data_IF_144739944722
#
_entry.id   IF_144739944722
#
_cell.length_a   1.000
_cell.length_b   1.000
_cell.length_c   1.000
_cell.angle_alpha   90.00
_cell.angle_beta   90.00
_cell.angle_gamma   90.00
#
_symmetry.space_group_name_H-M   'P 1'
#
loop_
_entity.id
_entity.type
_entity.pdbx_description
1 polymer ?
#
# COMPACT_ATOMS: atom_id res chain seq x y z
N UNK A 1 -4.21 -37.20 3.38
CA UNK A 1 -4.93 -36.71 2.27
C UNK A 1 -3.84 -36.91 1.38
N UNK A 2 -3.31 -37.11 0.32
CA UNK A 2 -2.27 -36.95 -0.71
C UNK A 2 -2.38 -35.63 -1.52
N UNK A 3 -1.15 -34.72 -1.62
CA UNK A 3 -0.60 -33.46 -1.79
C UNK A 3 -1.96 -33.83 -3.14
N UNK A 4 -1.64 -34.24 -4.06
CA UNK A 4 -2.09 -34.06 -5.33
C UNK A 4 -3.93 -34.02 -5.36
N UNK A 5 -4.48 -34.81 -4.01
CA UNK A 5 -6.20 -34.60 -3.66
C UNK A 5 -6.09 -33.54 -2.98
N UNK A 6 -5.09 -32.84 -2.93
CA UNK A 6 -5.62 -31.38 -1.72
C UNK A 6 -5.27 -30.16 -2.80
N UNK A 7 -4.28 -30.47 -3.81
CA UNK A 7 -4.43 -29.41 -5.29
C UNK A 7 -5.84 -29.76 -6.11
N UNK A 8 -6.02 -30.77 -6.17
CA UNK A 8 -7.45 -30.94 -7.13
C UNK A 8 -8.60 -30.33 -6.69
N UNK A 9 -9.13 -30.62 -4.94
CA UNK A 9 -10.07 -30.01 -4.37
C UNK A 9 -10.18 -28.51 -4.14
N UNK A 10 -9.09 -27.57 -4.29
CA UNK A 10 -8.85 -26.48 -4.20
C UNK A 10 -8.35 -25.41 -4.51
N UNK A 11 -7.94 -25.91 -5.93
CA UNK A 11 -7.05 -25.22 -7.26
C UNK A 11 -8.04 -24.25 -7.97
N UNK A 12 -9.35 -24.41 -8.06
CA UNK A 12 -10.52 -23.69 -8.10
C UNK A 12 -10.28 -22.53 -7.43
N UNK A 13 -10.30 -22.59 -6.08
CA UNK A 13 -9.98 -21.52 -5.07
C UNK A 13 -9.45 -20.50 -5.56
N UNK A 14 -8.13 -21.18 -5.26
CA UNK A 14 -6.67 -20.35 -5.72
C UNK A 14 -6.84 -19.54 -7.03
N UNK A 15 -7.49 -20.53 -8.22
CA UNK A 15 -7.26 -19.74 -9.60
C UNK A 15 -8.23 -18.30 -9.42
N UNK A 16 -9.35 -18.87 -8.84
CA UNK A 16 -10.42 -17.76 -8.68
C UNK A 16 -9.82 -16.33 -8.05
N UNK A 17 -8.77 -16.48 -7.00
CA UNK A 17 -8.25 -15.30 -5.96
C UNK A 17 -7.27 -15.01 -7.04
N UNK A 18 -6.52 -15.67 -7.62
CA UNK A 18 -5.38 -15.00 -8.67
C UNK A 18 -6.06 -14.08 -9.70
N UNK A 19 -7.44 -14.34 -10.32
CA UNK A 19 -8.10 -13.81 -11.42
C UNK A 19 -8.74 -12.36 -10.81
N UNK A 20 -9.06 -12.68 -9.66
CA UNK A 20 -9.42 -11.10 -8.53
C UNK A 20 -7.93 -10.15 -8.24
N UNK A 21 -7.04 -10.82 -7.95
CA UNK A 21 -5.63 -10.43 -7.98
C UNK A 21 -5.55 -9.60 -8.61
N UNK A 22 -5.40 -10.41 -10.47
CA UNK A 22 -4.62 -9.73 -11.33
C UNK A 22 -5.69 -8.70 -12.09
N UNK A 23 -6.99 -8.76 -11.57
CA UNK A 23 -7.98 -7.75 -12.15
C UNK A 23 -8.20 -6.69 -11.45
N UNK A 24 -7.69 -6.79 -10.00
CA UNK A 24 -7.20 -5.20 -9.24
C UNK A 24 -5.81 -4.60 -9.46
N UNK A 25 -5.37 -5.45 -9.64
CA UNK A 25 -3.97 -4.81 -10.23
C UNK A 25 -3.56 -4.06 -11.59
N UNK A 26 -4.48 -4.39 -12.68
CA UNK A 26 -5.18 -3.80 -13.78
C UNK A 26 -5.98 -2.53 -13.99
N UNK A 27 -7.11 -3.19 -12.95
CA UNK A 27 -8.45 -2.11 -12.81
C UNK A 27 -7.94 -1.46 -11.96
N UNK A 28 -8.35 -0.36 -11.41
CA UNK A 28 -8.07 0.52 -10.36
C UNK A 28 -9.55 0.44 -9.01
N UNK A 29 -10.56 -0.19 -9.88
CA UNK A 29 -11.61 -0.75 -9.34
C UNK A 29 -12.10 -1.70 -9.28
N UNK A 30 -12.13 -2.51 -8.30
CA UNK A 30 -12.81 -4.08 -8.25
C UNK A 30 -14.81 -3.49 -7.92
N UNK A 31 -15.31 -4.19 -8.08
CA UNK A 31 -16.50 -4.30 -7.67
C UNK A 31 -17.22 -4.51 -5.75
N UNK A 32 -18.10 -4.05 -5.38
CA UNK A 32 -18.27 -4.34 -3.74
C UNK A 32 -18.54 -5.78 -3.58
N UNK A 33 -18.96 -6.78 -4.54
CA UNK A 33 -19.24 -7.67 -4.47
C UNK A 33 -17.92 -8.67 -4.91
N UNK A 34 -16.80 -7.70 -5.74
CA UNK A 34 -16.06 -8.86 -5.97
C UNK A 34 -14.77 -8.47 -4.58
N UNK A 35 -15.12 -7.24 -4.15
CA UNK A 35 -14.21 -7.15 -2.71
C UNK A 35 -14.33 -8.01 -1.86
N UNK A 36 -15.75 -8.68 -1.82
CA UNK A 36 -16.02 -9.36 -0.59
C UNK A 36 -15.71 -10.58 -0.76
N UNK A 37 -15.76 -11.43 -2.19
CA UNK A 37 -15.37 -12.55 -2.47
C UNK A 37 -13.69 -12.69 -2.28
N UNK A 38 -12.95 -11.81 -2.86
CA UNK A 38 -11.69 -11.93 -2.86
C UNK A 38 -11.29 -12.26 -1.17
N UNK A 39 -12.08 -11.06 -0.89
CA UNK A 39 -11.94 -11.10 1.16
C UNK A 39 -11.93 -12.31 1.55
N UNK A 40 -13.19 -12.83 1.34
CA UNK A 40 -13.65 -14.40 1.37
C UNK A 40 -12.90 -16.04 1.47
N UNK A 41 -12.33 -15.95 -0.37
CA UNK A 41 -11.26 -16.56 -0.59
C UNK A 41 -10.30 -16.57 -0.11
N UNK A 42 -9.51 -14.96 0.12
CA UNK A 42 -8.12 -14.82 0.74
C UNK A 42 -7.92 -15.67 1.90
N UNK A 43 -9.06 -15.89 2.88
CA UNK A 43 -9.00 -16.07 4.23
C UNK A 43 -9.31 -17.88 3.81
N UNK A 44 -9.67 -18.31 3.33
CA UNK A 44 -9.63 -19.54 2.71
C UNK A 44 -9.05 -20.13 2.07
N UNK A 45 -7.55 -19.60 1.30
CA UNK A 45 -6.92 -19.82 0.84
C UNK A 45 -5.27 -19.95 1.78
N UNK A 46 -5.56 -18.71 3.05
CA UNK A 46 -4.67 -18.96 4.42
C UNK A 46 -4.96 -19.66 4.45
N UNK A 47 -5.99 -20.47 5.47
CA UNK A 47 -6.00 -21.73 6.17
C UNK A 47 -5.66 -22.74 5.03
N UNK A 48 -5.55 -22.89 4.19
CA UNK A 48 -5.25 -23.52 3.36
C UNK A 48 -3.47 -23.88 3.15
N UNK A 49 -3.19 -22.81 2.98
CA UNK A 49 -1.60 -22.47 3.44
C UNK A 49 -1.15 -23.16 4.70
N UNK A 50 -1.94 -22.70 5.88
CA UNK A 50 -1.64 -23.05 7.17
C UNK A 50 -1.63 -25.01 7.32
N UNK A 51 -2.55 -25.45 6.41
CA UNK A 51 -3.00 -27.05 6.41
C UNK A 51 -1.64 -27.36 5.27
N UNK A 52 -1.04 -27.05 4.29
CA UNK A 52 -0.64 -27.20 3.69
C UNK A 52 1.42 -27.17 4.55
N UNK A 53 1.43 -25.96 5.09
CA UNK A 53 2.85 -26.37 5.57
C UNK A 53 2.96 -27.33 6.64
N UNK A 54 1.83 -27.63 7.49
CA UNK A 54 1.56 -28.86 8.01
C UNK A 54 1.98 -30.09 7.63
N UNK A 55 1.45 -30.39 6.80
CA UNK A 55 1.13 -31.34 5.94
C UNK A 55 2.29 -31.74 5.05
N UNK A 56 2.60 -30.63 4.26
CA UNK A 56 3.75 -30.91 3.13
C UNK A 56 4.45 -29.74 2.98
N UNK A 57 5.44 -29.01 4.10
CA UNK A 57 6.29 -28.34 4.12
C UNK A 57 7.51 -27.57 2.87
N UNK A 58 7.96 -29.02 2.80
CA UNK A 58 8.62 -28.70 1.76
C UNK A 58 8.13 -28.96 0.07
N UNK A 59 6.43 -28.93 0.55
CA UNK A 59 6.37 -29.12 -1.22
C UNK A 59 5.85 -27.95 -2.17
N UNK A 60 5.81 -27.99 -3.44
CA UNK A 60 5.96 -26.77 -4.09
C UNK A 60 4.34 -26.07 -3.86
N UNK A 61 3.08 -27.05 -3.67
CA UNK A 61 1.80 -26.26 -3.20
C UNK A 61 2.16 -25.15 -2.22
N UNK A 62 2.51 -25.65 -0.97
CA UNK A 62 3.32 -24.68 0.24
C UNK A 62 3.96 -23.46 -0.43
N UNK A 63 5.06 -23.71 -0.84
CA UNK A 63 5.31 -22.36 -1.95
C UNK A 63 4.59 -21.38 -2.43
N UNK A 64 4.05 -21.82 -3.62
CA UNK A 64 3.04 -21.38 -4.19
C UNK A 64 1.87 -21.12 -3.48
N UNK A 65 0.89 -21.29 -2.56
CA UNK A 65 0.26 -20.60 -1.44
C UNK A 65 0.51 -19.26 -0.45
N UNK A 66 1.78 -19.63 -0.69
CA UNK A 66 2.64 -18.48 0.28
C UNK A 66 2.47 -17.67 -0.83
N UNK A 67 3.26 -17.36 -1.83
CA UNK A 67 3.28 -16.14 -2.83
C UNK A 67 1.89 -15.71 -3.08
N UNK A 68 1.08 -16.41 -3.02
CA UNK A 68 -0.77 -16.26 -3.57
C UNK A 68 -1.18 -15.56 -1.87
N UNK A 69 -1.17 -15.93 -0.42
CA UNK A 69 -1.39 -14.95 0.19
C UNK A 69 -0.35 -14.05 0.03
N UNK A 70 1.09 -13.60 0.49
CA UNK A 70 1.57 -12.81 0.30
C UNK A 70 0.87 -11.43 -0.71
N UNK A 71 0.89 -11.68 -2.11
CA UNK A 71 0.21 -11.05 -3.19
C UNK A 71 -0.91 -10.35 -2.82
N UNK A 72 -1.71 -11.45 -1.92
CA UNK A 72 -3.57 -11.08 -1.35
C UNK A 72 -3.10 -9.88 -0.07
N UNK A 73 -2.44 -10.37 0.57
CA UNK A 73 -1.90 -9.45 1.78
C UNK A 73 -1.39 -8.02 1.13
N UNK A 74 -0.82 -7.85 -0.06
CA UNK A 74 -0.26 -6.23 -0.46
C UNK A 74 -1.71 -5.73 -1.11
N UNK A 75 -2.05 -6.77 -1.89
CA UNK A 75 -3.79 -6.07 -2.63
C UNK A 75 -5.06 -5.97 -1.63
N UNK A 76 -4.71 -6.33 -0.51
CA UNK A 76 -5.86 -6.32 0.02
C UNK A 76 -6.00 -4.84 1.54
N UNK A 77 -4.68 -5.59 2.17
CA UNK A 77 -4.39 -4.61 3.20
C UNK A 77 -3.12 -3.89 3.16
N UNK A 78 -2.28 -3.17 2.40
CA UNK A 78 -1.97 -2.51 1.75
C UNK A 78 -2.44 -1.48 0.66
N UNK A 79 -3.43 -0.63 1.14
CA UNK A 79 -4.58 0.29 0.85
C UNK A 79 -4.03 1.60 -0.23
N UNK A 80 -4.64 1.16 -1.64
CA UNK A 80 -4.92 2.51 -2.44
C UNK A 80 -3.74 3.55 -2.59
N UNK A 81 -3.39 3.51 -3.89
CA UNK A 81 -2.43 4.37 -4.35
C UNK A 81 -3.52 6.31 -3.76
N UNK A 82 -4.79 5.99 -3.64
CA UNK A 82 -5.02 7.18 -2.81
C UNK A 82 -4.12 7.78 -1.40
N UNK A 83 -3.57 6.60 -1.10
CA UNK A 83 -2.79 6.83 0.05
C UNK A 83 -1.57 8.24 -0.22
N UNK A 84 -0.93 7.68 -1.66
CA UNK A 84 0.55 8.24 -1.95
C UNK A 84 -0.07 9.11 -3.10
N UNK A 85 -0.97 9.43 -3.41
CA UNK A 85 -1.90 10.64 -4.63
C UNK A 85 -2.13 11.79 -3.55
N UNK A 86 -2.24 11.40 -2.16
CA UNK A 86 -3.14 12.52 -1.17
C UNK A 86 -1.69 12.80 -0.42
N UNK A 87 -0.46 11.81 -0.13
CA UNK A 87 0.42 12.83 0.35
C UNK A 87 0.97 13.30 -1.09
N UNK A 88 1.35 12.90 -2.02
CA UNK A 88 1.60 13.93 -3.12
C UNK A 88 1.10 15.40 -3.36
N UNK A 89 -0.25 15.32 -3.24
CA UNK A 89 -1.26 16.43 -3.08
C UNK A 89 -0.93 17.30 -1.92
N UNK A 90 -0.68 16.77 -0.77
CA UNK A 90 -0.74 17.22 0.31
C UNK A 90 1.36 18.52 0.28
N UNK A 91 2.07 17.33 -0.18
CA UNK A 91 3.33 17.86 -0.97
C UNK A 91 3.47 18.83 -1.76
N UNK A 92 2.39 18.74 -2.93
CA UNK A 92 2.86 19.61 -3.95
C UNK A 92 2.16 20.98 -3.75
N UNK A 93 0.76 20.87 -3.00
CA UNK A 93 -0.32 21.98 -2.22
C UNK A 93 -0.17 22.61 -1.55
N UNK A 94 -0.37 21.74 -0.38
CA UNK A 94 -0.25 21.85 1.12
C UNK A 94 0.98 22.42 1.55
N UNK A 95 2.20 22.04 1.49
CA UNK A 95 3.10 22.31 1.80
C UNK A 95 3.47 24.39 1.48
N UNK A 96 3.24 24.44 -0.11
CA UNK A 96 3.55 25.53 -0.69
C UNK A 96 2.43 26.94 -0.20
N UNK A 97 1.29 26.32 -0.04
CA UNK A 97 -0.01 27.40 0.42
C UNK A 97 0.56 28.07 1.71
N UNK A 98 0.75 26.84 2.83
CA UNK A 98 1.22 26.77 4.34
C UNK A 98 2.78 28.17 4.48
N UNK A 99 3.45 27.62 3.64
CA UNK A 99 4.77 28.82 3.35
C UNK A 99 4.41 29.96 2.85
N UNK A 100 3.69 30.31 2.19
CA UNK A 100 3.15 31.32 1.35
C UNK A 100 2.63 32.21 2.48
N UNK A 101 1.87 31.91 3.35
CA UNK A 101 0.70 32.18 4.33
C UNK A 101 1.63 32.94 5.71
N UNK A 102 2.59 32.40 5.64
CA UNK A 102 4.07 32.25 7.18
C UNK A 102 5.05 33.13 6.35
N UNK A 103 5.02 34.22 5.04
CA UNK A 103 6.40 34.56 4.52
C UNK A 103 6.34 35.90 4.89
N UNK A 104 5.52 36.57 5.28
CA UNK A 104 5.19 37.88 6.10
C UNK A 104 6.06 37.79 7.47
N UNK A 105 5.76 36.89 8.03
CA UNK A 105 6.66 36.91 9.59
C UNK A 105 8.01 36.04 9.34
N UNK A 106 8.43 35.43 8.44
CA UNK A 106 9.86 35.38 8.22
C UNK A 106 10.52 36.39 7.75
N UNK A 107 9.81 37.39 6.62
CA UNK A 107 10.30 38.74 6.46
C UNK A 107 10.34 39.89 7.47
N UNK A 108 9.38 39.71 7.96
CA UNK A 108 9.88 40.66 9.19
C UNK A 108 10.75 40.19 10.66
N UNK A 109 10.79 39.01 10.60
CA UNK A 109 12.14 38.63 11.55
C UNK A 109 13.44 38.76 10.66
N UNK A 110 13.59 38.40 9.84
CA UNK A 110 15.03 38.91 8.30
C UNK A 110 15.25 40.74 8.31
N UNK A 111 14.09 40.96 8.16
CA UNK A 111 14.28 42.50 8.23
C UNK A 111 14.95 43.27 9.51
N UNK A 112 14.22 42.67 10.74
CA UNK A 112 14.53 43.01 12.36
C UNK A 112 16.06 42.58 12.12
N UNK A 113 16.73 41.50 11.89
CA UNK A 113 17.81 41.14 11.95
C UNK A 113 18.70 42.14 10.99
N UNK A 114 18.76 41.90 9.64
CA UNK A 114 19.64 42.66 8.36
C UNK A 114 19.55 43.98 8.20
N UNK A 115 18.38 44.38 8.83
CA UNK A 115 18.98 46.38 8.50
C UNK A 115 19.42 46.82 9.68
N UNK A 116 19.46 46.02 11.26
CA UNK A 116 20.93 47.12 12.11
C UNK A 116 21.98 46.28 11.51
N UNK A 117 22.06 45.06 11.18
CA UNK A 117 23.19 44.57 10.77
C UNK A 117 24.13 45.23 9.58
N UNK A 118 23.27 45.75 8.70
CA UNK A 118 23.68 46.87 7.37
C UNK A 118 24.08 47.96 8.17
N UNK A 119 23.21 48.43 8.92
CA UNK A 119 23.46 49.86 9.36
C UNK A 119 24.73 49.99 10.12
N UNK A 120 25.17 48.92 10.87
CA UNK A 120 26.12 48.90 11.86
C UNK A 120 27.16 48.62 10.95
N UNK A 121 27.16 47.84 9.94
CA UNK A 121 28.63 47.84 9.30
C UNK A 121 28.43 48.88 8.02
N UNK A 122 27.94 49.47 7.39
CA UNK A 122 28.59 50.93 7.43
C UNK A 122 28.47 52.00 8.16
N UNK A 123 28.34 52.02 9.70
CA UNK A 123 28.92 53.32 10.10
C UNK A 123 30.37 52.53 10.93
N UNK A 124 30.79 51.78 10.64
CA UNK A 124 32.34 51.07 11.20
C UNK A 124 32.92 51.75 9.97
#
# INVERSE_FOLDING_TARGET
>A
MNAEQFYRSRQADWQQLTVLLDKSQQMNRLSPAEVQQMGQLYRSVTSDLALAQREFPRHQVTTFLNQLVARGHATIYQGEPLAVRRLKHYFLVGLPSTFRESLPFFLTAVFLVVVPAIIAGFLT
#
